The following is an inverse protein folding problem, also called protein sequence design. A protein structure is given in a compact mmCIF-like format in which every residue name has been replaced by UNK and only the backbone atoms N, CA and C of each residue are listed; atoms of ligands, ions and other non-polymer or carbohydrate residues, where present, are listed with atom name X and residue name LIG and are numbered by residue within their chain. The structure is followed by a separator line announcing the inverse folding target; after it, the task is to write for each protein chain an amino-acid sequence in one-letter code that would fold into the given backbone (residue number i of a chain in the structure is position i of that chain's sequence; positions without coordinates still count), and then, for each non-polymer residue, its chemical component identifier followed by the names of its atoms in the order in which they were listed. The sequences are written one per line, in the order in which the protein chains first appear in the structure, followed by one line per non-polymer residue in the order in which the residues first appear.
data_IF_095324436483
#
_entry.id   IF_095324436483
#
_cell.length_a   1.000
_cell.length_b   1.000
_cell.length_c   1.000
_cell.angle_alpha   90.00
_cell.angle_beta   90.00
_cell.angle_gamma   90.00
#
_symmetry.space_group_name_H-M   'P 1'
#
loop_
_entity.id
_entity.type
_entity.pdbx_description
1 polymer ?
2 polymer ?
3 non-polymer ?
4 non-polymer ?
5 non-polymer ?
6 non-polymer ?
7 non-polymer ?
8 water ?
#
# COMPACT_ATOMS: atom_id res chain seq x y z
N UNK A 1 -15.51 -17.15 -6.35
CA UNK A 1 -14.71 -17.54 -7.49
C UNK A 1 -14.19 -18.97 -7.40
N UNK A 2 -12.96 -19.17 -7.89
CA UNK A 2 -12.36 -20.50 -7.88
C UNK A 2 -12.09 -21.02 -6.48
N UNK A 3 -12.06 -20.14 -5.48
CA UNK A 3 -11.86 -20.55 -4.09
C UNK A 3 -13.17 -20.76 -3.34
N UNK A 4 -14.31 -20.67 -4.02
CA UNK A 4 -15.59 -20.74 -3.35
C UNK A 4 -15.85 -22.05 -2.65
N UNK A 5 -15.22 -23.14 -3.09
CA UNK A 5 -15.45 -24.43 -2.48
C UNK A 5 -14.48 -24.74 -1.34
N UNK A 6 -13.52 -23.87 -1.07
CA UNK A 6 -12.53 -24.14 -0.04
C UNK A 6 -12.92 -23.45 1.26
N UNK A 7 -12.75 -24.17 2.38
CA UNK A 7 -13.03 -23.61 3.69
C UNK A 7 -12.20 -22.36 3.94
N UNK A 8 -12.82 -21.40 4.62
CA UNK A 8 -12.12 -20.17 4.99
C UNK A 8 -10.81 -20.48 5.71
N UNK A 9 -10.86 -21.38 6.70
CA UNK A 9 -9.66 -21.65 7.48
C UNK A 9 -8.59 -22.31 6.62
N UNK A 10 -8.99 -23.15 5.65
CA UNK A 10 -8.02 -23.75 4.76
C UNK A 10 -7.38 -22.73 3.84
N UNK A 11 -8.16 -21.74 3.40
CA UNK A 11 -7.60 -20.68 2.57
C UNK A 11 -6.54 -19.91 3.33
N UNK A 12 -6.82 -19.59 4.60
CA UNK A 12 -5.86 -18.87 5.43
C UNK A 12 -4.62 -19.72 5.64
N UNK A 13 -4.81 -20.99 5.98
CA UNK A 13 -3.68 -21.90 6.16
C UNK A 13 -2.83 -21.96 4.90
N UNK A 14 -3.46 -22.06 3.73
CA UNK A 14 -2.71 -22.14 2.48
C UNK A 14 -2.06 -20.81 2.13
N UNK A 15 -2.69 -19.70 2.49
CA UNK A 15 -2.02 -18.41 2.29
C UNK A 15 -0.71 -18.35 3.06
N UNK A 16 -0.69 -18.87 4.29
CA UNK A 16 0.53 -18.87 5.06
C UNK A 16 1.57 -19.80 4.45
N UNK A 17 1.15 -20.95 3.92
CA UNK A 17 2.08 -21.83 3.22
C UNK A 17 2.63 -21.16 1.97
N UNK A 18 1.75 -20.49 1.21
CA UNK A 18 2.19 -19.81 0.00
C UNK A 18 3.21 -18.72 0.32
N UNK A 19 3.00 -18.00 1.43
CA UNK A 19 4.01 -17.02 1.83
C UNK A 19 5.36 -17.69 2.07
N UNK A 20 5.37 -18.81 2.81
CA UNK A 20 6.63 -19.49 3.10
C UNK A 20 7.30 -19.97 1.84
N UNK A 21 6.51 -20.33 0.82
CA UNK A 21 7.01 -20.82 -0.45
C UNK A 21 7.28 -19.69 -1.43
N UNK A 22 7.05 -18.44 -1.02
CA UNK A 22 7.23 -17.26 -1.88
C UNK A 22 6.36 -17.33 -3.14
N UNK A 23 5.17 -17.90 -2.98
CA UNK A 23 4.20 -18.03 -4.07
C UNK A 23 3.13 -16.98 -3.84
N UNK A 24 3.49 -15.73 -4.16
CA UNK A 24 2.63 -14.62 -3.76
C UNK A 24 1.36 -14.51 -4.58
N UNK A 25 1.39 -14.93 -5.85
CA UNK A 25 0.16 -14.96 -6.63
C UNK A 25 -0.84 -15.94 -6.02
N UNK A 26 -0.36 -17.12 -5.63
CA UNK A 26 -1.23 -18.06 -4.94
C UNK A 26 -1.72 -17.47 -3.63
N UNK A 27 -0.81 -16.84 -2.88
CA UNK A 27 -1.19 -16.26 -1.61
C UNK A 27 -2.32 -15.24 -1.78
N UNK A 28 -2.19 -14.40 -2.80
CA UNK A 28 -3.23 -13.40 -3.08
C UNK A 28 -4.54 -14.06 -3.45
N UNK A 29 -4.49 -15.13 -4.26
CA UNK A 29 -5.72 -15.82 -4.64
C UNK A 29 -6.38 -16.46 -3.42
N UNK A 30 -5.58 -17.04 -2.53
CA UNK A 30 -6.15 -17.62 -1.32
C UNK A 30 -6.78 -16.55 -0.44
N UNK A 31 -6.11 -15.41 -0.29
CA UNK A 31 -6.63 -14.37 0.59
C UNK A 31 -7.86 -13.68 -0.02
N UNK A 32 -7.89 -13.55 -1.36
CA UNK A 32 -9.11 -13.07 -2.00
C UNK A 32 -10.27 -14.02 -1.74
N UNK A 33 -10.01 -15.33 -1.85
CA UNK A 33 -11.02 -16.30 -1.49
C UNK A 33 -11.50 -16.14 -0.06
N UNK A 34 -10.56 -15.92 0.88
CA UNK A 34 -10.94 -15.73 2.28
C UNK A 34 -11.80 -14.49 2.45
N UNK A 35 -11.43 -13.38 1.82
CA UNK A 35 -12.23 -12.16 1.92
C UNK A 35 -13.63 -12.41 1.39
N UNK A 36 -13.74 -13.12 0.28
CA UNK A 36 -15.03 -13.35 -0.35
C UNK A 36 -15.93 -14.27 0.45
N UNK A 37 -15.44 -14.89 1.53
CA UNK A 37 -16.33 -15.60 2.42
C UNK A 37 -17.29 -14.65 3.15
N UNK A 38 -16.97 -13.36 3.19
CA UNK A 38 -17.88 -12.37 3.70
C UNK A 38 -17.70 -12.01 5.16
N UNK A 39 -16.87 -12.75 5.89
CA UNK A 39 -16.61 -12.40 7.28
C UNK A 39 -15.52 -11.36 7.36
N UNK A 40 -15.54 -10.59 8.44
CA UNK A 40 -14.46 -9.64 8.68
C UNK A 40 -13.13 -10.37 8.88
N UNK A 41 -12.04 -9.67 8.61
CA UNK A 41 -10.70 -10.23 8.75
C UNK A 41 -10.12 -9.83 10.10
N UNK A 42 -9.43 -10.79 10.72
CA UNK A 42 -8.64 -10.48 11.89
C UNK A 42 -7.40 -9.67 11.50
N UNK A 43 -6.70 -9.17 12.51
CA UNK A 43 -5.47 -8.42 12.26
C UNK A 43 -4.46 -9.25 11.47
N UNK A 44 -4.23 -10.49 11.89
CA UNK A 44 -3.29 -11.34 11.17
C UNK A 44 -3.75 -11.55 9.72
N UNK A 45 -5.05 -11.75 9.53
CA UNK A 45 -5.56 -12.00 8.19
C UNK A 45 -5.43 -10.76 7.30
N UNK A 46 -5.70 -9.57 7.87
CA UNK A 46 -5.51 -8.34 7.11
C UNK A 46 -4.07 -8.24 6.64
N UNK A 47 -3.13 -8.58 7.52
CA UNK A 47 -1.74 -8.48 7.14
C UNK A 47 -1.36 -9.51 6.08
N UNK A 48 -1.94 -10.72 6.13
CA UNK A 48 -1.72 -11.67 5.04
C UNK A 48 -2.22 -11.12 3.71
N UNK A 49 -3.41 -10.53 3.71
CA UNK A 49 -3.96 -9.92 2.50
C UNK A 49 -3.01 -8.86 1.96
N UNK A 50 -2.51 -8.00 2.84
CA UNK A 50 -1.63 -6.93 2.42
C UNK A 50 -0.30 -7.48 1.89
N UNK A 51 0.29 -8.45 2.59
CA UNK A 51 1.56 -9.02 2.12
C UNK A 51 1.41 -9.61 0.74
N UNK A 52 0.32 -10.37 0.53
CA UNK A 52 0.15 -11.06 -0.73
C UNK A 52 0.10 -10.07 -1.89
N UNK A 53 -0.80 -9.10 -1.80
CA UNK A 53 -0.98 -8.19 -2.91
C UNK A 53 0.18 -7.22 -3.06
N UNK A 54 0.82 -6.85 -1.94
CA UNK A 54 2.00 -5.98 -2.02
C UNK A 54 3.09 -6.62 -2.86
N UNK A 55 3.29 -7.93 -2.69
CA UNK A 55 4.32 -8.63 -3.44
C UNK A 55 3.91 -8.80 -4.90
N UNK A 56 2.64 -9.11 -5.15
CA UNK A 56 2.18 -9.24 -6.54
C UNK A 56 2.34 -7.92 -7.27
N UNK A 57 1.77 -6.85 -6.70
CA UNK A 57 1.82 -5.57 -7.38
C UNK A 57 3.23 -5.02 -7.39
N UNK A 58 4.06 -5.41 -6.42
CA UNK A 58 5.44 -4.96 -6.38
C UNK A 58 6.24 -5.49 -7.56
N UNK A 59 6.03 -6.76 -7.92
CA UNK A 59 6.70 -7.28 -9.10
C UNK A 59 6.22 -6.60 -10.36
N UNK A 60 4.92 -6.31 -10.44
CA UNK A 60 4.38 -5.63 -11.61
C UNK A 60 4.92 -4.21 -11.71
N UNK A 61 4.97 -3.49 -10.59
CA UNK A 61 5.49 -2.12 -10.61
C UNK A 61 6.95 -2.10 -11.03
N UNK A 62 7.75 -3.02 -10.49
CA UNK A 62 9.16 -3.07 -10.88
C UNK A 62 9.30 -3.34 -12.37
N UNK A 63 8.49 -4.26 -12.90
CA UNK A 63 8.55 -4.57 -14.32
C UNK A 63 8.11 -3.37 -15.15
N UNK A 64 7.02 -2.72 -14.74
CA UNK A 64 6.52 -1.56 -15.46
C UNK A 64 7.58 -0.46 -15.52
N UNK A 65 8.31 -0.24 -14.42
CA UNK A 65 9.33 0.79 -14.40
C UNK A 65 10.46 0.46 -15.38
N UNK A 66 10.86 -0.81 -15.44
CA UNK A 66 11.90 -1.23 -16.39
C UNK A 66 11.43 -0.95 -17.81
N UNK A 67 10.20 -1.37 -18.12
CA UNK A 67 9.69 -1.23 -19.48
C UNK A 67 9.45 0.22 -19.84
N UNK A 68 8.92 1.01 -18.91
CA UNK A 68 8.71 2.42 -19.17
C UNK A 68 10.03 3.14 -19.44
N UNK A 69 11.09 2.77 -18.71
CA UNK A 69 12.39 3.37 -18.95
C UNK A 69 12.91 3.05 -20.35
N UNK A 70 12.76 1.79 -20.77
CA UNK A 70 13.17 1.41 -22.12
C UNK A 70 12.35 2.15 -23.15
N UNK A 71 11.04 2.27 -22.90
CA UNK A 71 10.17 3.00 -23.82
C UNK A 71 10.59 4.45 -23.95
N UNK A 72 10.88 5.10 -22.82
CA UNK A 72 11.29 6.51 -22.88
C UNK A 72 12.63 6.69 -23.57
N UNK A 73 13.57 5.76 -23.36
CA UNK A 73 14.83 5.80 -24.10
C UNK A 73 14.58 5.64 -25.59
N UNK A 74 13.65 4.75 -25.95
CA UNK A 74 13.30 4.55 -27.36
C UNK A 74 12.80 5.82 -28.03
N UNK A 75 12.34 6.80 -27.24
CA UNK A 75 11.78 8.04 -27.78
C UNK A 75 12.70 9.24 -27.62
N UNK A 76 13.98 9.01 -27.33
CA UNK A 76 14.94 10.10 -27.19
C UNK A 76 15.76 10.26 -28.46
N UNK A 79 17.62 8.02 -31.36
CA UNK A 79 17.21 6.66 -31.05
C UNK A 79 16.61 5.97 -32.27
N UNK A 80 16.85 4.66 -32.39
CA UNK A 80 16.34 3.88 -33.50
C UNK A 80 14.92 3.41 -33.19
N UNK A 81 14.04 3.50 -34.19
CA UNK A 81 12.65 3.08 -34.04
C UNK A 81 12.59 1.56 -34.10
N UNK A 82 12.17 0.94 -33.00
CA UNK A 82 12.15 -0.51 -32.86
C UNK A 82 10.76 -1.10 -33.01
N UNK A 83 9.80 -0.35 -33.53
CA UNK A 83 8.46 -0.84 -33.71
C UNK A 83 7.60 -0.70 -32.47
N UNK A 84 6.43 -1.33 -32.48
CA UNK A 84 5.46 -1.15 -31.40
C UNK A 84 5.69 -2.04 -30.18
N UNK A 85 6.70 -2.91 -30.19
CA UNK A 85 6.76 -4.01 -29.22
C UNK A 85 6.98 -3.52 -27.79
N UNK A 86 7.86 -2.55 -27.59
CA UNK A 86 8.10 -2.04 -26.24
C UNK A 86 6.83 -1.45 -25.67
N UNK A 87 6.16 -0.59 -26.44
CA UNK A 87 4.91 0.01 -25.97
C UNK A 87 3.87 -1.08 -25.71
N UNK A 88 3.75 -2.05 -26.61
CA UNK A 88 2.76 -3.11 -26.44
C UNK A 88 3.01 -3.87 -25.15
N UNK A 89 4.26 -4.23 -24.89
CA UNK A 89 4.55 -5.03 -23.71
C UNK A 89 4.42 -4.20 -22.44
N UNK A 90 4.87 -2.94 -22.47
CA UNK A 90 4.61 -2.06 -21.32
C UNK A 90 3.12 -1.96 -21.05
N UNK A 91 2.32 -1.80 -22.11
CA UNK A 91 0.87 -1.72 -21.95
C UNK A 91 0.29 -3.00 -21.35
N UNK A 92 0.83 -4.15 -21.75
CA UNK A 92 0.29 -5.38 -21.19
C UNK A 92 0.59 -5.50 -19.71
N UNK A 93 1.82 -5.20 -19.30
CA UNK A 93 2.15 -5.22 -17.89
C UNK A 93 1.30 -4.20 -17.15
N UNK A 94 1.10 -3.02 -17.74
CA UNK A 94 0.31 -1.97 -17.13
C UNK A 94 -1.14 -2.41 -16.93
N UNK A 95 -1.70 -3.08 -17.93
CA UNK A 95 -3.08 -3.55 -17.82
C UNK A 95 -3.23 -4.61 -16.73
N UNK A 96 -2.23 -5.49 -16.61
CA UNK A 96 -2.28 -6.49 -15.55
C UNK A 96 -2.13 -5.85 -14.19
N UNK A 97 -1.25 -4.85 -14.08
CA UNK A 97 -1.07 -4.10 -12.85
C UNK A 97 -2.35 -3.37 -12.44
N UNK A 98 -3.02 -2.75 -13.41
CA UNK A 98 -4.29 -2.09 -13.13
C UNK A 98 -5.34 -3.09 -12.72
N UNK A 99 -5.30 -4.29 -13.30
CA UNK A 99 -6.27 -5.31 -12.93
C UNK A 99 -6.10 -5.76 -11.48
N UNK A 100 -4.86 -5.90 -11.02
CA UNK A 100 -4.64 -6.27 -9.63
C UNK A 100 -5.10 -5.15 -8.71
N UNK A 101 -4.77 -3.90 -9.04
CA UNK A 101 -5.24 -2.79 -8.22
C UNK A 101 -6.76 -2.75 -8.17
N UNK A 102 -7.42 -2.95 -9.32
CA UNK A 102 -8.88 -2.98 -9.33
C UNK A 102 -9.42 -4.12 -8.48
N UNK A 103 -8.72 -5.25 -8.46
CA UNK A 103 -9.17 -6.38 -7.63
C UNK A 103 -9.11 -6.00 -6.16
N UNK A 104 -8.00 -5.40 -5.75
CA UNK A 104 -7.84 -5.01 -4.35
C UNK A 104 -8.89 -3.96 -3.98
N UNK A 105 -9.03 -2.94 -4.82
CA UNK A 105 -10.00 -1.89 -4.54
C UNK A 105 -11.41 -2.46 -4.50
N UNK A 106 -11.69 -3.46 -5.33
CA UNK A 106 -13.00 -4.08 -5.30
C UNK A 106 -13.25 -4.84 -4.00
N UNK A 107 -12.23 -5.53 -3.48
CA UNK A 107 -12.39 -6.20 -2.20
C UNK A 107 -12.64 -5.19 -1.09
N UNK A 108 -11.94 -4.05 -1.14
CA UNK A 108 -12.12 -3.04 -0.11
C UNK A 108 -13.52 -2.45 -0.19
N UNK A 109 -14.04 -2.27 -1.40
CA UNK A 109 -15.36 -1.68 -1.56
C UNK A 109 -16.48 -2.69 -1.36
N UNK A 110 -16.18 -3.99 -1.41
CA UNK A 110 -17.20 -5.03 -1.37
C UNK A 110 -16.68 -6.20 -0.54
N UNK A 111 -16.68 -6.07 0.80
CA UNK A 111 -17.29 -4.98 1.55
C UNK A 111 -16.43 -4.69 2.78
N UNK A 112 -15.10 -4.79 2.62
CA UNK A 112 -14.22 -4.71 3.78
C UNK A 112 -14.36 -3.37 4.51
N UNK A 113 -14.32 -2.26 3.77
CA UNK A 113 -14.31 -0.97 4.45
C UNK A 113 -15.63 -0.72 5.17
N UNK A 114 -16.76 -1.01 4.52
CA UNK A 114 -18.04 -0.67 5.13
C UNK A 114 -18.31 -1.45 6.41
N UNK A 115 -17.68 -2.61 6.59
CA UNK A 115 -17.91 -3.37 7.81
C UNK A 115 -16.85 -3.09 8.86
N UNK A 116 -15.85 -2.27 8.55
CA UNK A 116 -14.71 -2.03 9.44
C UNK A 116 -15.05 -0.86 10.37
N UNK A 117 -15.31 -1.16 11.63
CA UNK A 117 -15.71 -0.16 12.58
C UNK A 117 -14.61 0.22 13.56
N UNK A 118 -13.71 -0.71 13.84
CA UNK A 118 -12.61 -0.42 14.76
C UNK A 118 -11.54 0.39 14.04
N UNK A 119 -10.87 1.26 14.79
CA UNK A 119 -9.89 2.12 14.16
C UNK A 119 -8.79 1.33 13.47
N UNK A 120 -8.35 0.24 14.09
CA UNK A 120 -7.25 -0.54 13.54
C UNK A 120 -7.61 -1.13 12.19
N UNK A 121 -8.84 -1.63 12.04
CA UNK A 121 -9.23 -2.23 10.78
C UNK A 121 -9.56 -1.15 9.75
N UNK A 122 -10.30 -0.11 10.17
CA UNK A 122 -10.71 0.91 9.24
C UNK A 122 -9.51 1.67 8.68
N UNK A 123 -8.57 2.05 9.54
CA UNK A 123 -7.37 2.75 9.06
C UNK A 123 -6.56 1.85 8.14
N UNK A 124 -6.42 0.57 8.51
CA UNK A 124 -5.69 -0.36 7.66
C UNK A 124 -6.28 -0.39 6.26
N UNK A 125 -7.61 -0.51 6.15
CA UNK A 125 -8.24 -0.64 4.85
C UNK A 125 -8.19 0.66 4.07
N UNK A 126 -8.38 1.80 4.75
CA UNK A 126 -8.35 3.07 4.04
C UNK A 126 -6.93 3.36 3.55
N UNK A 127 -5.93 3.02 4.35
CA UNK A 127 -4.55 3.13 3.89
C UNK A 127 -4.32 2.27 2.65
N UNK A 128 -4.83 1.03 2.67
CA UNK A 128 -4.72 0.16 1.50
C UNK A 128 -5.39 0.78 0.28
N UNK A 129 -6.57 1.36 0.47
CA UNK A 129 -7.26 2.03 -0.63
C UNK A 129 -6.40 3.16 -1.19
N UNK A 130 -5.81 3.97 -0.31
CA UNK A 130 -4.88 4.99 -0.77
C UNK A 130 -3.70 4.42 -1.54
N UNK A 131 -3.10 3.35 -1.01
CA UNK A 131 -1.95 2.73 -1.65
C UNK A 131 -2.28 2.26 -3.06
N UNK A 132 -3.41 1.55 -3.22
CA UNK A 132 -3.70 0.97 -4.53
C UNK A 132 -4.17 2.03 -5.53
N UNK A 133 -4.84 3.09 -5.08
CA UNK A 133 -5.03 4.21 -5.98
C UNK A 133 -3.70 4.87 -6.32
N UNK A 134 -2.77 4.94 -5.35
CA UNK A 134 -1.45 5.48 -5.65
C UNK A 134 -0.74 4.65 -6.71
N UNK A 135 -0.84 3.33 -6.63
CA UNK A 135 -0.20 2.50 -7.67
C UNK A 135 -0.86 2.74 -9.03
N UNK A 136 -2.18 2.93 -9.05
CA UNK A 136 -2.84 3.31 -10.30
C UNK A 136 -2.35 4.66 -10.79
N UNK A 137 -2.11 5.60 -9.86
CA UNK A 137 -1.65 6.92 -10.24
C UNK A 137 -0.26 6.89 -10.86
N UNK A 138 0.58 5.96 -10.40
CA UNK A 138 1.95 5.86 -10.92
C UNK A 138 1.97 5.62 -12.43
N UNK A 139 0.93 4.98 -12.97
CA UNK A 139 0.87 4.63 -14.38
C UNK A 139 -0.17 5.42 -15.15
N UNK A 140 -0.93 6.28 -14.48
CA UNK A 140 -2.00 7.03 -15.12
C UNK A 140 -1.45 8.17 -15.95
N UNK A 141 -2.00 8.33 -17.14
CA UNK A 141 -1.63 9.43 -18.03
C UNK A 141 -2.81 10.11 -18.68
N UNK A 142 -4.03 9.58 -18.54
CA UNK A 142 -5.18 10.04 -19.28
C UNK A 142 -6.05 11.02 -18.51
N UNK A 143 -7.28 11.17 -18.98
CA UNK A 143 -8.20 12.17 -18.45
C UNK A 143 -8.67 11.85 -17.03
N UNK A 144 -8.42 10.65 -16.53
CA UNK A 144 -8.83 10.30 -15.18
C UNK A 144 -7.69 10.35 -14.17
N UNK A 145 -6.50 10.77 -14.59
CA UNK A 145 -5.36 10.80 -13.67
C UNK A 145 -5.65 11.67 -12.45
N UNK A 146 -6.28 12.83 -12.67
CA UNK A 146 -6.55 13.72 -11.55
C UNK A 146 -7.54 13.09 -10.58
N UNK A 147 -8.55 12.40 -11.10
CA UNK A 147 -9.51 11.74 -10.22
C UNK A 147 -8.87 10.58 -9.48
N UNK A 148 -7.96 9.84 -10.13
CA UNK A 148 -7.26 8.76 -9.44
C UNK A 148 -6.43 9.33 -8.30
N UNK A 149 -5.69 10.40 -8.57
CA UNK A 149 -4.90 11.05 -7.53
C UNK A 149 -5.80 11.51 -6.39
N UNK A 150 -6.95 12.11 -6.72
CA UNK A 150 -7.82 12.59 -5.65
C UNK A 150 -8.41 11.44 -4.84
N UNK A 151 -8.67 10.30 -5.48
CA UNK A 151 -9.16 9.15 -4.76
C UNK A 151 -8.11 8.64 -3.77
N UNK A 152 -6.85 8.60 -4.18
CA UNK A 152 -5.81 8.22 -3.24
C UNK A 152 -5.74 9.21 -2.10
N UNK A 153 -5.71 10.50 -2.42
CA UNK A 153 -5.61 11.53 -1.40
C UNK A 153 -6.76 11.41 -0.40
N UNK A 154 -7.98 11.23 -0.90
CA UNK A 154 -9.16 11.18 -0.04
C UNK A 154 -9.11 9.98 0.90
N UNK A 155 -8.69 8.82 0.39
CA UNK A 155 -8.60 7.64 1.25
C UNK A 155 -7.54 7.84 2.32
N UNK A 156 -6.36 8.33 1.93
CA UNK A 156 -5.32 8.56 2.91
C UNK A 156 -5.77 9.59 3.95
N UNK A 157 -6.46 10.65 3.50
CA UNK A 157 -6.87 11.70 4.42
C UNK A 157 -7.87 11.18 5.44
N UNK A 158 -8.84 10.38 5.00
CA UNK A 158 -9.78 9.81 5.95
C UNK A 158 -9.07 8.90 6.94
N UNK A 159 -8.13 8.09 6.44
CA UNK A 159 -7.35 7.24 7.34
C UNK A 159 -6.56 8.07 8.33
N UNK A 160 -5.96 9.17 7.85
CA UNK A 160 -5.20 10.06 8.75
C UNK A 160 -6.09 10.63 9.83
N UNK A 161 -7.30 11.09 9.46
CA UNK A 161 -8.17 11.71 10.44
C UNK A 161 -8.56 10.73 11.53
N UNK A 162 -8.90 9.49 11.15
CA UNK A 162 -9.22 8.48 12.15
C UNK A 162 -8.00 8.16 13.01
N UNK A 163 -6.83 7.99 12.36
CA UNK A 163 -5.66 7.55 13.11
C UNK A 163 -5.23 8.60 14.13
N UNK A 164 -5.39 9.88 13.81
CA UNK A 164 -5.02 10.91 14.77
C UNK A 164 -5.98 10.94 15.95
N UNK A 165 -7.25 10.64 15.73
CA UNK A 165 -8.22 10.65 16.81
C UNK A 165 -8.10 9.42 17.69
N UNK A 166 -7.82 8.26 17.08
CA UNK A 166 -8.04 6.99 17.74
C UNK A 166 -6.79 6.19 18.07
N UNK A 167 -5.62 6.57 17.57
CA UNK A 167 -4.42 5.76 17.75
C UNK A 167 -3.30 6.60 18.31
N UNK A 168 -2.41 6.02 19.11
CA UNK A 168 -1.24 6.77 19.59
C UNK A 168 -0.28 7.03 18.45
N UNK A 169 0.57 8.04 18.56
CA UNK A 169 1.46 8.39 17.44
C UNK A 169 2.50 7.35 17.12
N UNK A 170 2.71 6.35 17.98
CA UNK A 170 3.65 5.27 17.69
C UNK A 170 2.98 4.05 17.06
N UNK A 171 1.67 4.04 16.94
CA UNK A 171 1.00 2.86 16.43
C UNK A 171 1.54 2.52 15.04
N UNK A 172 2.00 1.30 14.80
CA UNK A 172 2.63 1.00 13.50
C UNK A 172 1.73 1.21 12.30
N UNK A 173 0.41 0.99 12.42
CA UNK A 173 -0.49 1.28 11.31
C UNK A 173 -0.50 2.78 11.03
N UNK A 174 -0.63 3.59 12.08
CA UNK A 174 -0.60 5.04 11.91
C UNK A 174 0.72 5.49 11.29
N UNK A 175 1.84 4.92 11.75
CA UNK A 175 3.14 5.31 11.20
C UNK A 175 3.28 4.92 9.73
N UNK A 176 2.88 3.69 9.39
CA UNK A 176 2.98 3.27 8.01
C UNK A 176 2.07 4.07 7.08
N UNK A 177 0.89 4.44 7.59
CA UNK A 177 -0.01 5.31 6.83
C UNK A 177 0.63 6.67 6.57
N UNK A 178 1.19 7.29 7.61
CA UNK A 178 1.83 8.59 7.42
C UNK A 178 3.01 8.48 6.46
N UNK A 179 3.80 7.41 6.59
CA UNK A 179 4.90 7.18 5.68
C UNK A 179 4.39 7.13 4.24
N UNK A 180 3.36 6.32 3.98
CA UNK A 180 2.89 6.17 2.62
C UNK A 180 2.21 7.43 2.10
N UNK A 181 1.50 8.16 2.96
CA UNK A 181 0.90 9.43 2.54
C UNK A 181 2.00 10.43 2.20
N UNK A 182 3.11 10.41 2.95
CA UNK A 182 4.22 11.29 2.61
C UNK A 182 4.82 10.93 1.27
N UNK A 183 4.93 9.64 0.95
CA UNK A 183 5.40 9.22 -0.36
C UNK A 183 4.43 9.68 -1.44
N UNK A 184 3.12 9.55 -1.18
CA UNK A 184 2.12 10.08 -2.10
C UNK A 184 2.37 11.56 -2.38
N UNK A 185 2.59 12.35 -1.33
CA UNK A 185 2.80 13.78 -1.55
C UNK A 185 4.04 14.01 -2.41
N UNK A 186 5.12 13.27 -2.14
CA UNK A 186 6.39 13.51 -2.82
C UNK A 186 6.34 13.05 -4.27
N UNK A 187 5.84 11.83 -4.49
CA UNK A 187 5.98 11.16 -5.78
C UNK A 187 4.80 11.34 -6.70
N UNK A 188 3.61 11.57 -6.16
CA UNK A 188 2.37 11.60 -6.93
C UNK A 188 1.82 13.01 -7.02
N UNK A 189 1.73 13.71 -5.88
CA UNK A 189 1.04 14.98 -5.82
C UNK A 189 1.95 16.17 -6.06
N UNK A 190 3.22 15.95 -6.37
CA UNK A 190 4.15 17.04 -6.65
C UNK A 190 4.21 18.02 -5.48
N UNK A 191 4.19 17.50 -4.26
CA UNK A 191 4.14 18.32 -3.05
C UNK A 191 5.27 17.89 -2.12
N UNK A 192 6.52 18.08 -2.52
CA UNK A 192 7.63 17.62 -1.66
C UNK A 192 7.67 18.30 -0.32
N UNK A 193 7.25 19.57 -0.23
CA UNK A 193 7.26 20.23 1.08
C UNK A 193 6.23 19.59 2.02
N UNK A 194 5.06 19.24 1.50
CA UNK A 194 4.07 18.55 2.32
C UNK A 194 4.59 17.19 2.76
N UNK A 195 5.28 16.48 1.86
CA UNK A 195 5.85 15.18 2.20
C UNK A 195 6.85 15.32 3.33
N UNK A 196 7.75 16.29 3.21
CA UNK A 196 8.77 16.51 4.23
C UNK A 196 8.13 16.90 5.56
N UNK A 197 7.18 17.83 5.54
CA UNK A 197 6.52 18.25 6.78
C UNK A 197 5.82 17.09 7.45
N UNK A 198 5.10 16.28 6.68
CA UNK A 198 4.38 15.15 7.26
C UNK A 198 5.35 14.15 7.86
N UNK A 199 6.43 13.83 7.15
CA UNK A 199 7.38 12.86 7.67
C UNK A 199 8.04 13.38 8.94
N UNK A 200 8.42 14.66 8.97
CA UNK A 200 9.05 15.24 10.16
C UNK A 200 8.10 15.22 11.35
N UNK A 201 6.89 15.73 11.17
CA UNK A 201 5.94 15.76 12.28
C UNK A 201 5.63 14.36 12.78
N UNK A 202 5.44 13.42 11.86
CA UNK A 202 5.16 12.04 12.25
C UNK A 202 6.31 11.47 13.07
N UNK A 203 7.54 11.67 12.59
CA UNK A 203 8.71 11.16 13.31
C UNK A 203 8.79 11.77 14.70
N UNK A 204 8.63 13.09 14.79
CA UNK A 204 8.83 13.76 16.08
C UNK A 204 7.73 13.38 17.07
N UNK A 205 6.49 13.25 16.62
CA UNK A 205 5.42 12.86 17.54
C UNK A 205 5.58 11.42 18.00
N UNK A 206 6.08 10.54 17.12
CA UNK A 206 6.36 9.18 17.55
C UNK A 206 7.51 9.15 18.55
N UNK A 207 8.59 9.90 18.29
CA UNK A 207 9.71 9.92 19.21
C UNK A 207 9.24 10.24 20.63
N UNK A 208 8.37 11.23 20.77
CA UNK A 208 7.88 11.69 22.06
C UNK A 208 7.00 10.68 22.78
N UNK A 209 6.54 9.64 22.10
CA UNK A 209 5.63 8.65 22.64
C UNK A 209 6.32 7.31 22.86
N UNK A 210 7.58 7.16 22.45
CA UNK A 210 8.26 5.88 22.60
C UNK A 210 8.37 5.45 24.05
N UNK A 211 8.43 6.41 24.98
CA UNK A 211 8.64 6.08 26.39
C UNK A 211 7.49 5.26 26.97
N UNK A 212 6.34 5.24 26.30
CA UNK A 212 5.17 4.51 26.78
C UNK A 212 5.20 3.03 26.40
N UNK A 213 6.15 2.62 25.57
CA UNK A 213 6.09 1.35 24.87
C UNK A 213 6.91 0.26 25.55
N UNK A 214 6.46 -0.98 25.38
CA UNK A 214 7.24 -2.15 25.71
C UNK A 214 8.43 -2.27 24.74
N UNK A 215 9.38 -3.13 25.12
CA UNK A 215 10.53 -3.36 24.26
C UNK A 215 10.11 -3.82 22.86
N UNK A 216 9.14 -4.72 22.79
CA UNK A 216 8.71 -5.23 21.48
C UNK A 216 8.00 -4.16 20.67
N UNK A 217 7.12 -3.38 21.30
CA UNK A 217 6.44 -2.31 20.57
C UNK A 217 7.43 -1.23 20.14
N UNK A 218 8.43 -0.95 20.98
CA UNK A 218 9.47 0.00 20.64
C UNK A 218 10.18 -0.42 19.34
N UNK A 219 10.54 -1.70 19.24
CA UNK A 219 11.19 -2.17 18.03
C UNK A 219 10.30 -2.00 16.80
N UNK A 220 9.01 -2.31 16.94
CA UNK A 220 8.08 -2.19 15.82
C UNK A 220 7.99 -0.75 15.34
N UNK A 221 7.84 0.18 16.28
CA UNK A 221 7.64 1.58 15.93
C UNK A 221 8.92 2.19 15.38
N UNK A 222 10.07 1.91 16.00
CA UNK A 222 11.31 2.52 15.54
C UNK A 222 11.71 2.02 14.16
N UNK A 223 11.32 0.80 13.78
CA UNK A 223 11.61 0.34 12.43
C UNK A 223 10.96 1.24 11.40
N UNK A 224 9.71 1.63 11.62
CA UNK A 224 9.03 2.50 10.67
C UNK A 224 9.56 3.92 10.76
N UNK A 225 9.88 4.38 11.98
CA UNK A 225 10.50 5.69 12.11
C UNK A 225 11.77 5.78 11.30
N UNK A 226 12.53 4.68 11.22
CA UNK A 226 13.77 4.71 10.43
C UNK A 226 13.47 4.90 8.95
N UNK A 227 12.36 4.35 8.45
CA UNK A 227 11.98 4.58 7.07
C UNK A 227 11.62 6.05 6.84
N UNK A 228 10.92 6.66 7.79
CA UNK A 228 10.65 8.10 7.69
C UNK A 228 11.95 8.88 7.64
N UNK A 229 12.89 8.55 8.53
CA UNK A 229 14.18 9.23 8.56
C UNK A 229 14.95 9.02 7.26
N UNK A 230 14.90 7.80 6.72
CA UNK A 230 15.60 7.52 5.46
C UNK A 230 15.06 8.38 4.33
N UNK A 231 13.74 8.53 4.26
CA UNK A 231 13.16 9.40 3.23
C UNK A 231 13.54 10.86 3.47
N UNK A 232 13.49 11.31 4.72
CA UNK A 232 13.87 12.69 5.00
C UNK A 232 15.32 12.95 4.59
N UNK A 233 16.20 11.97 4.81
CA UNK A 233 17.59 12.11 4.41
C UNK A 233 17.72 12.22 2.90
N UNK A 234 16.92 11.45 2.16
CA UNK A 234 16.91 11.52 0.71
C UNK A 234 16.36 12.86 0.23
N UNK A 235 15.33 13.38 0.90
CA UNK A 235 14.59 14.52 0.41
C UNK A 235 15.17 15.86 0.86
N UNK A 236 16.02 15.87 1.86
CA UNK A 236 16.54 17.11 2.41
C UNK A 236 18.06 17.13 2.44
N UNK B 5 18.86 7.94 -4.54
CA UNK B 5 17.97 6.83 -4.86
C UNK B 5 16.51 7.23 -4.80
N UNK B 6 15.65 6.24 -4.62
CA UNK B 6 14.20 6.43 -4.60
C UNK B 6 13.71 6.27 -3.16
N UNK B 7 12.73 7.09 -2.78
CA UNK B 7 12.17 6.99 -1.44
C UNK B 7 11.41 5.69 -1.29
N UNK B 8 11.24 5.28 -0.04
CA UNK B 8 10.58 4.02 0.27
C UNK B 8 9.25 4.18 0.98
N UNK B 9 8.29 3.36 0.57
CA UNK B 9 7.02 3.28 1.26
C UNK B 9 7.13 2.16 2.29
N UNK B 10 6.07 1.91 3.02
CA UNK B 10 6.08 0.95 4.10
C UNK B 10 6.45 -0.40 3.54
N UNK B 11 7.28 -1.13 4.27
CA UNK B 11 7.70 -2.44 3.81
C UNK B 11 6.57 -3.46 3.97
X LIG C 1 1.24 4.71 -18.60
X LIG D 1 20.36 4.97 -36.34
X LIG E 1 -17.12 -23.20 6.22
X LIG F 1 2.35 -17.98 -6.89
X LIG G 1 -12.14 7.23 0.32
X LIG H 1 -23.01 -9.56 6.94
X LIG H 1 -21.94 -8.84 7.48
X LIG H 1 -24.16 -9.50 7.97
X LIG H 1 -25.28 -10.19 7.53
X LIG H 1 -23.57 -10.12 9.25
X LIG H 1 -24.64 -10.35 10.12
X LIG I 1 -4.47 -26.11 -2.95
X LIG J 1 11.05 24.71 1.24
X LIG K 1 -12.66 7.42 -4.35
#
# INVERSE_FOLDING_TARGET
GAMGSMERASLIQKAKLAEQAERYEDMAAFMKGAVEKGEELSCEERNLLSVAYKNVVGGQRAAWRVLSSIEQKSNEEGSEEKGPEVREYREKVETELQGVCDTVLGLLDSHLIKEAGDAESRVFYLKMKGDYYRYLAEVATGDDKKRIIDSARSAYQEAMDISKKEMPPTNPIRLGLALNFSVFHYEIANSPEEAISLAKTTFDEAMADLHTLSEDSYKDSTLIMQLLRDNLTLWT
XWPSVRCSSMS
MG MG
MG MG
MG MG
MG MG
MG MG
GOL C1 O1 C2 O2 C3 O3
CL CL
CA CA
NA NA
#
